data_IF_325209693434
#
_entry.id   IF_325209693434
#
_cell.length_a   1.000
_cell.length_b   1.000
_cell.length_c   1.000
_cell.angle_alpha   90.00
_cell.angle_beta   90.00
_cell.angle_gamma   90.00
#
_symmetry.space_group_name_H-M   'P 1'
#
loop_
_entity.id
_entity.type
_entity.pdbx_description
1 polymer ?
#
# COMPACT_ATOMS: atom_id res chain seq x y z
N UNK A 1 59.20 -26.64 -0.71
CA UNK A 1 58.54 -25.26 -0.57
C UNK A 1 57.20 -25.08 0.46
N UNK A 2 58.03 -24.66 1.65
CA UNK A 2 57.00 -24.10 2.41
C UNK A 2 56.87 -22.99 2.06
N UNK A 3 55.19 -22.93 2.28
CA UNK A 3 54.93 -21.66 1.85
C UNK A 3 54.75 -20.48 2.93
N UNK A 4 55.33 -19.05 2.94
CA UNK A 4 55.48 -18.52 3.60
C UNK A 4 53.91 -17.66 4.43
N UNK A 5 53.98 -17.88 5.88
CA UNK A 5 53.24 -17.44 6.61
C UNK A 5 52.69 -16.23 6.53
N UNK A 6 53.16 -15.30 6.32
CA UNK A 6 52.64 -13.87 6.12
C UNK A 6 51.62 -13.83 5.17
N UNK A 7 51.54 -14.96 4.01
CA UNK A 7 50.47 -14.40 2.86
C UNK A 7 49.39 -15.04 3.15
N UNK A 8 49.14 -15.85 3.83
CA UNK A 8 47.93 -16.44 4.23
C UNK A 8 46.96 -16.21 5.23
N UNK A 9 47.78 -15.35 5.90
CA UNK A 9 47.32 -14.29 7.23
C UNK A 9 46.56 -13.01 6.81
N UNK A 10 47.07 -12.76 5.82
CA UNK A 10 46.76 -11.47 4.77
C UNK A 10 45.46 -11.93 3.86
N UNK A 11 45.31 -13.18 3.01
CA UNK A 11 44.64 -13.44 2.44
C UNK A 11 43.45 -14.32 3.14
N UNK A 12 43.29 -14.41 4.47
CA UNK A 12 42.38 -14.81 5.20
C UNK A 12 41.70 -13.52 5.75
N UNK A 13 42.11 -12.06 5.76
CA UNK A 13 42.12 -11.06 6.15
C UNK A 13 41.19 -10.57 5.35
N UNK A 14 41.78 -10.58 4.32
CA UNK A 14 41.04 -9.82 2.84
C UNK A 14 39.87 -10.67 2.33
N UNK A 15 39.68 -11.97 2.54
CA UNK A 15 38.19 -12.21 2.97
C UNK A 15 37.65 -12.69 4.04
N UNK A 16 37.81 -12.00 4.97
CA UNK A 16 37.22 -11.60 6.36
C UNK A 16 36.63 -10.23 5.85
N UNK A 17 37.26 -9.13 5.41
CA UNK A 17 36.68 -8.49 4.78
C UNK A 17 35.71 -8.05 3.41
N UNK A 18 35.91 -9.00 2.61
CA UNK A 18 35.01 -9.25 1.72
C UNK A 18 33.57 -9.90 2.34
N UNK A 19 33.82 -10.78 3.25
CA UNK A 19 32.45 -11.15 4.45
C UNK A 19 32.05 -9.95 4.83
N UNK A 20 32.62 -9.55 5.49
CA UNK A 20 32.25 -8.28 5.91
C UNK A 20 31.37 -7.45 5.57
N UNK A 21 31.72 -7.28 4.18
CA UNK A 21 30.95 -5.82 2.91
C UNK A 21 30.13 -6.73 2.65
N UNK A 22 30.08 -8.10 2.18
CA UNK A 22 28.68 -8.56 1.64
C UNK A 22 28.02 -8.51 2.86
N UNK A 23 27.98 -8.78 4.14
CA UNK A 23 26.62 -8.45 5.09
C UNK A 23 26.66 -7.53 5.60
N UNK A 24 27.09 -6.35 4.99
CA UNK A 24 26.94 -5.14 5.21
C UNK A 24 26.13 -4.49 3.97
N UNK A 25 26.13 -4.94 3.27
CA UNK A 25 25.59 -5.03 1.80
C UNK A 25 24.38 -5.74 1.61
N UNK A 26 23.96 -7.18 2.39
CA UNK A 26 23.06 -7.17 2.62
C UNK A 26 22.15 -6.62 3.72
N UNK A 27 22.53 -5.85 4.48
CA UNK A 27 21.68 -5.13 5.42
C UNK A 27 21.39 -3.60 4.65
N UNK A 28 22.64 -3.00 4.07
CA UNK A 28 21.72 -2.43 3.07
C UNK A 28 20.52 -2.45 2.26
N UNK A 29 20.42 -3.62 1.69
CA UNK A 29 19.68 -4.40 0.71
C UNK A 29 18.36 -4.59 1.48
N UNK A 30 18.49 -5.11 2.54
CA UNK A 30 16.97 -5.11 3.21
C UNK A 30 16.39 -3.81 4.01
N UNK A 31 16.98 -2.51 3.93
CA UNK A 31 16.85 -0.99 4.03
C UNK A 31 16.47 -0.04 2.74
N UNK A 32 15.93 -0.91 1.70
CA UNK A 32 15.77 -0.33 0.75
C UNK A 32 14.41 -0.19 1.04
N UNK A 33 13.77 1.11 1.34
CA UNK A 33 12.27 1.50 1.41
C UNK A 33 12.23 1.53 -0.23
N UNK A 34 11.26 1.43 -0.64
CA UNK A 34 10.63 2.21 -2.32
C UNK A 34 9.76 3.31 -1.55
N UNK A 35 10.16 4.19 -1.92
CA UNK A 35 9.71 5.26 -1.43
C UNK A 35 8.74 6.07 -2.68
N UNK A 36 7.51 6.58 -2.55
CA UNK A 36 6.60 6.53 -3.28
C UNK A 36 6.17 7.82 -4.36
N UNK A 37 7.27 8.66 -4.60
CA UNK A 37 7.70 9.86 -5.05
C UNK A 37 7.25 9.97 -6.57
N UNK A 38 5.68 9.83 -6.61
CA UNK A 38 4.88 10.10 -8.09
C UNK A 38 5.18 11.60 -7.78
N UNK A 39 4.78 11.89 -6.51
CA UNK A 39 4.63 13.33 -6.22
C UNK A 39 6.58 13.77 -6.15
N UNK A 40 7.34 13.48 -6.06
CA UNK A 40 8.73 13.72 -5.83
C UNK A 40 9.19 13.95 -7.52
N UNK A 41 8.50 12.87 -8.36
CA UNK A 41 8.72 13.07 -10.02
C UNK A 41 8.13 14.46 -10.41
N UNK A 42 7.43 15.03 -9.68
CA UNK A 42 6.79 16.38 -10.14
C UNK A 42 7.34 17.38 -9.17
N UNK A 43 8.12 17.12 -7.75
CA UNK A 43 9.07 18.05 -6.97
C UNK A 43 10.01 18.85 -8.26
N UNK A 44 9.89 20.05 -8.71
CA UNK A 44 10.06 20.80 -9.19
C UNK A 44 10.31 22.44 -8.50
N UNK A 45 10.97 23.38 -9.07
CA UNK A 45 11.11 24.74 -8.79
C UNK A 45 10.35 25.26 -9.69
N UNK A 46 9.24 24.88 -10.08
CA UNK A 46 8.53 25.41 -11.55
C UNK A 46 7.08 26.14 -10.27
N UNK A 47 6.68 27.33 -10.99
CA UNK A 47 5.57 28.29 -10.27
C UNK A 47 4.73 27.42 -10.20
N UNK A 48 4.12 26.32 -10.95
CA UNK A 48 2.87 25.81 -11.37
C UNK A 48 2.96 24.43 -9.91
N UNK A 49 4.07 24.07 -9.44
CA UNK A 49 3.99 23.09 -8.66
C UNK A 49 3.91 23.91 -7.08
N UNK A 50 4.75 24.96 -7.11
CA UNK A 50 4.85 25.99 -5.29
C UNK A 50 2.73 25.95 -5.61
N UNK A 51 1.99 26.83 -6.67
CA UNK A 51 0.69 26.54 -6.51
C UNK A 51 0.16 25.53 -6.19
N UNK A 52 0.68 24.63 -6.73
CA UNK A 52 -0.07 23.15 -6.54
C UNK A 52 0.21 22.73 -4.83
N UNK A 53 1.26 22.64 -4.21
CA UNK A 53 2.18 22.70 -2.92
C UNK A 53 0.71 23.70 -1.92
N UNK A 54 0.77 25.20 -2.18
CA UNK A 54 -0.81 26.32 -1.73
C UNK A 54 -1.52 25.88 -1.43
N UNK A 55 -1.77 25.21 -2.65
CA UNK A 55 -3.27 24.86 -2.69
C UNK A 55 -3.80 23.77 -1.63
N UNK A 56 -2.93 22.40 -1.50
CA UNK A 56 -3.01 21.47 -0.53
C UNK A 56 -2.84 21.60 0.74
N UNK A 57 -1.94 22.76 0.72
CA UNK A 57 -1.89 23.30 2.48
C UNK A 57 -2.80 23.96 2.72
N UNK A 58 -3.50 25.11 2.04
CA UNK A 58 -4.67 25.98 2.18
C UNK A 58 -5.61 24.96 2.50
N UNK A 59 -6.18 23.97 1.45
CA UNK A 59 -7.32 23.00 1.44
C UNK A 59 -7.20 21.92 2.07
N UNK A 60 -6.73 21.66 2.54
CA UNK A 60 -5.86 20.31 3.31
C UNK A 60 -6.71 18.97 2.26
N UNK A 61 -6.56 19.25 0.71
CA UNK A 61 -6.92 18.39 0.25
C UNK A 61 -6.30 16.78 0.65
N UNK A 62 -7.49 16.23 0.75
CA UNK A 62 -7.69 14.75 0.74
C UNK A 62 -6.91 13.57 0.36
N UNK A 63 -5.63 13.79 -0.25
CA UNK A 63 -4.96 12.78 -0.97
C UNK A 63 -4.40 11.45 0.13
N UNK A 64 -4.79 11.83 1.06
CA UNK A 64 -5.14 10.67 2.21
C UNK A 64 -6.24 9.63 2.71
N UNK A 65 -7.46 10.52 1.98
CA UNK A 65 -8.56 9.81 2.14
C UNK A 65 -8.81 7.95 1.70
N UNK A 66 -9.20 7.40 3.08
CA UNK A 66 -9.87 6.30 2.83
C UNK A 66 -11.31 5.86 2.27
N UNK A 67 -11.05 5.43 1.08
CA UNK A 67 -12.73 5.62 0.36
C UNK A 67 -13.38 4.30 0.65
N UNK A 68 -14.20 3.85 1.34
CA UNK A 68 -14.93 2.54 1.68
C UNK A 68 -15.95 2.62 0.61
N UNK A 69 -16.24 1.48 0.13
CA UNK A 69 -17.66 1.58 -1.02
C UNK A 69 -18.36 -0.09 -0.54
N UNK A 70 -19.21 0.20 -0.52
CA UNK A 70 -20.11 -1.03 -0.17
C UNK A 70 -21.18 -1.42 -0.96
N UNK A 71 -20.99 -2.39 -1.51
CA UNK A 71 -21.69 -3.12 -2.23
C UNK A 71 -23.02 -4.13 -1.92
N UNK A 72 -24.39 -4.48 -1.93
CA UNK A 72 -25.54 -4.89 -1.35
C UNK A 72 -27.12 -4.72 -2.44
N UNK A 73 -28.06 -5.69 -1.41
CA UNK A 73 -29.15 -5.44 -2.60
C UNK A 73 -29.65 -3.97 -2.29
N UNK A 74 -30.32 -3.27 -0.94
CA UNK A 74 -30.72 -2.02 -0.82
C UNK A 74 -30.73 -2.13 0.72
N UNK A 75 -30.02 -0.77 1.16
CA UNK A 75 -29.63 -0.04 1.47
C UNK A 75 -30.51 0.43 2.65
N UNK A 76 -31.41 0.61 2.23
CA UNK A 76 -32.87 0.83 3.00
C UNK A 76 -33.80 -0.22 4.14
N UNK A 77 -33.13 -1.43 3.85
CA UNK A 77 -33.37 -3.05 4.54
C UNK A 77 -32.79 -2.46 5.55
N UNK A 78 -33.60 -2.81 6.49
CA UNK A 78 -32.91 -2.51 8.26
C UNK A 78 -31.94 -3.34 8.81
N UNK A 79 -31.19 -4.32 7.81
CA UNK A 79 -30.34 -5.21 8.27
C UNK A 79 -29.33 -4.72 8.00
N UNK A 80 -29.36 -3.85 6.45
CA UNK A 80 -27.97 -3.74 5.65
C UNK A 80 -27.83 -2.12 6.44
N UNK A 81 -28.95 -1.35 6.61
CA UNK A 81 -28.99 0.06 7.11
C UNK A 81 -28.29 -0.07 8.23
N UNK A 82 -28.87 -0.76 9.17
CA UNK A 82 -28.09 -0.94 10.58
C UNK A 82 -26.61 -1.22 10.38
N UNK A 83 -26.27 -2.70 9.61
CA UNK A 83 -24.68 -2.59 9.54
C UNK A 83 -23.87 -1.71 9.02
N UNK A 84 -24.08 -1.13 7.61
CA UNK A 84 -23.55 0.40 7.25
C UNK A 84 -23.42 1.25 8.56
N UNK A 85 -24.48 1.36 9.10
CA UNK A 85 -24.93 2.67 10.60
C UNK A 85 -23.55 2.32 11.26
N UNK A 86 -23.66 0.95 11.67
CA UNK A 86 -22.43 0.29 12.73
C UNK A 86 -20.92 0.35 12.23
N UNK A 87 -20.77 0.20 11.29
CA UNK A 87 -19.31 0.30 10.54
C UNK A 87 -19.10 1.72 10.82
N UNK A 88 -19.76 2.66 10.55
CA UNK A 88 -20.02 4.10 10.43
C UNK A 88 -19.33 4.69 12.17
N UNK A 89 -19.99 4.15 12.98
CA UNK A 89 -19.88 4.49 14.06
C UNK A 89 -18.16 3.61 14.64
N UNK A 90 -18.15 2.63 14.38
CA UNK A 90 -17.11 1.08 14.46
C UNK A 90 -16.24 2.39 14.11
N UNK A 91 -15.46 3.18 13.12
CA UNK A 91 -14.37 3.19 12.33
C UNK A 91 -14.40 4.48 12.96
N UNK A 92 -15.55 5.64 13.28
CA UNK A 92 -15.08 6.91 14.14
C UNK A 92 -14.31 7.00 15.32
N UNK A 93 -14.44 5.34 16.13
CA UNK A 93 -13.44 5.66 17.45
C UNK A 93 -12.08 4.67 16.96
N UNK A 94 -11.70 4.52 15.55
CA UNK A 94 -10.74 3.87 15.59
C UNK A 94 -9.53 5.24 15.53
N UNK A 95 -8.48 4.59 16.46
CA UNK A 95 -7.70 5.94 16.07
C UNK A 95 -6.65 5.94 15.20
N UNK A 96 -6.53 7.55 14.80
CA UNK A 96 -5.79 7.57 13.59
C UNK A 96 -7.07 8.15 12.42
N UNK A 97 -8.16 8.32 12.61
CA UNK A 97 -9.34 8.65 11.75
C UNK A 97 -9.86 10.05 12.63
N UNK A 98 -9.42 11.24 11.18
CA UNK A 98 -9.58 12.55 12.35
C UNK A 98 -11.26 12.79 11.29
N UNK A 99 -12.05 12.59 10.50
CA UNK A 99 -13.16 13.13 9.98
C UNK A 99 -13.19 11.74 9.13
N UNK A 100 -14.92 11.78 8.99
CA UNK A 100 -16.03 10.62 8.40
C UNK A 100 -16.78 11.55 7.39
N UNK A 101 -17.16 11.52 6.34
CA UNK A 101 -17.66 11.83 5.42
C UNK A 101 -18.49 10.34 4.63
N UNK A 102 -20.04 10.44 5.05
CA UNK A 102 -20.86 9.28 5.44
C UNK A 102 -22.64 9.79 4.36
N UNK A 103 -23.08 8.69 4.08
CA UNK A 103 -24.42 8.98 3.70
C UNK A 103 -25.78 9.36 4.99
N UNK A 104 -24.73 9.25 5.86
CA UNK A 104 -25.75 9.68 7.53
C UNK A 104 -25.37 10.80 7.89
N UNK A 105 -24.01 11.28 7.13
CA UNK A 105 -24.13 12.85 7.17
C UNK A 105 -25.03 13.65 6.57
N UNK A 106 -26.48 13.16 6.56
CA UNK A 106 -27.48 13.46 6.01
C UNK A 106 -28.21 13.58 7.03
N UNK A 107 -29.48 14.26 7.47
CA UNK A 107 -30.42 13.58 8.12
C UNK A 107 -31.57 12.46 7.86
N UNK A 108 -30.51 11.26 8.04
CA UNK A 108 -31.63 10.18 7.59
C UNK A 108 -31.57 9.89 9.34
N UNK A 109 -33.01 9.19 9.40
CA UNK A 109 -33.50 8.58 10.48
C UNK A 109 -33.24 7.19 11.17
N UNK A 110 -33.03 7.02 12.11
CA UNK A 110 -32.81 5.59 12.88
C UNK A 110 -33.46 4.28 12.00
N UNK A 111 -32.67 2.85 12.41
CA UNK A 111 -33.03 1.57 11.52
C UNK A 111 -34.64 1.44 12.18
N UNK A 112 -34.93 0.60 10.87
CA UNK A 112 -36.52 0.26 10.88
C UNK A 112 -37.47 1.65 10.87
N UNK A 113 -36.80 2.53 11.21
CA UNK A 113 -38.54 3.61 10.69
C UNK A 113 -38.82 3.51 9.19
N UNK A 114 -40.47 3.20 9.53
CA UNK A 114 -41.20 3.11 8.31
C UNK A 114 -40.92 3.99 7.30
N UNK A 115 -41.07 4.02 6.00
CA UNK A 115 -40.73 4.43 4.59
C UNK A 115 -39.44 5.22 4.75
N UNK A 116 -38.12 4.20 5.14
CA UNK A 116 -36.76 5.03 4.88
C UNK A 116 -36.89 5.14 3.66
N UNK A 117 -37.42 4.08 2.63
CA UNK A 117 -36.61 4.24 1.37
C UNK A 117 -37.18 5.36 0.75
N UNK A 118 -38.53 5.51 0.90
CA UNK A 118 -39.11 7.22 0.33
C UNK A 118 -38.09 8.10 1.03
N UNK A 119 -37.81 8.34 2.04
CA UNK A 119 -36.51 9.46 2.80
C UNK A 119 -35.52 9.72 2.28
N UNK A 120 -34.67 8.42 1.81
CA UNK A 120 -33.24 8.57 1.00
C UNK A 120 -33.73 8.83 -0.60
N UNK A 121 -35.06 8.49 -1.29
CA UNK A 121 -35.18 8.78 -2.66
C UNK A 121 -35.60 10.32 -2.29
N UNK A 122 -36.52 10.70 -1.66
CA UNK A 122 -36.25 12.52 -1.60
C UNK A 122 -35.00 13.11 -1.39
N UNK A 123 -34.11 12.56 -0.11
CA UNK A 123 -32.72 12.68 -0.08
C UNK A 123 -32.06 13.05 -0.98
N UNK A 124 -31.93 11.92 -2.00
CA UNK A 124 -31.15 11.93 -3.21
C UNK A 124 -31.42 12.91 -4.68
N UNK A 125 -32.75 12.90 -4.59
CA UNK A 125 -33.75 14.24 -5.31
C UNK A 125 -33.07 15.39 -4.87
N UNK A 126 -33.51 15.81 -3.89
CA UNK A 126 -33.03 17.27 -3.26
C UNK A 126 -31.32 17.45 -3.44
N UNK A 127 -30.45 16.65 -2.94
CA UNK A 127 -29.51 16.83 -1.95
C UNK A 127 -28.48 16.40 -3.10
N UNK A 128 -27.79 17.40 -4.10
CA UNK A 128 -26.10 16.98 -4.93
C UNK A 128 -25.20 16.24 -4.00
N UNK A 129 -25.32 16.17 -2.73
CA UNK A 129 -24.21 15.88 -2.23
C UNK A 129 -24.47 14.22 -1.23
N UNK A 130 -25.42 14.26 -1.33
CA UNK A 130 -26.03 12.73 -1.19
C UNK A 130 -25.61 11.34 -2.00
N UNK A 131 -25.94 12.32 -3.47
CA UNK A 131 -25.84 11.64 -4.43
C UNK A 131 -24.18 11.01 -4.45
N UNK A 132 -23.32 11.62 -4.18
CA UNK A 132 -21.78 11.30 -3.90
C UNK A 132 -21.23 10.26 -3.25
N UNK A 133 -22.32 9.38 -1.89
CA UNK A 133 -22.35 9.13 -0.93
C UNK A 133 -23.19 7.72 -1.10
N UNK A 134 -24.32 7.82 -1.81
CA UNK A 134 -24.99 6.85 -1.86
C UNK A 134 -25.71 6.55 -3.88
N UNK A 135 -25.76 5.36 -4.41
CA UNK A 135 -26.24 5.04 -5.69
C UNK A 135 -28.01 5.89 -5.54
N UNK A 136 -28.76 5.74 -6.76
CA UNK A 136 -30.22 6.12 -6.52
C UNK A 136 -30.71 4.70 -6.32
N UNK A 137 -30.76 3.22 -7.17
CA UNK A 137 -30.96 2.52 -6.36
C UNK A 137 -30.58 1.86 -4.93
N UNK A 138 -29.72 2.65 -3.85
CA UNK A 138 -29.70 2.26 -3.03
C UNK A 138 -28.81 0.94 -2.76
N UNK A 139 -27.90 0.00 -4.25
CA UNK A 139 -27.42 -0.97 -4.25
C UNK A 139 -26.17 -0.46 -3.48
N UNK A 140 -25.59 0.73 -4.21
CA UNK A 140 -24.27 1.00 -3.38
C UNK A 140 -24.06 2.83 -2.98
N UNK A 141 -23.23 2.14 -1.31
CA UNK A 141 -23.03 3.29 -0.39
C UNK A 141 -21.40 3.60 -0.49
N UNK A 142 -20.95 4.62 -0.32
CA UNK A 142 -19.21 4.61 -0.16
C UNK A 142 -19.65 6.48 1.26
N UNK A 143 -18.57 5.55 1.77
CA UNK A 143 -17.55 6.06 2.90
C UNK A 143 -16.43 7.11 3.02
N UNK A 144 -16.28 8.07 3.24
CA UNK A 144 -14.93 8.76 3.04
C UNK A 144 -14.29 9.04 4.15
N UNK A 145 -12.99 8.42 4.59
CA UNK A 145 -12.36 8.24 5.79
C UNK A 145 -11.21 9.18 5.56
N UNK A 146 -11.27 10.37 6.55
CA UNK A 146 -10.33 11.60 6.62
C UNK A 146 -9.19 11.01 7.64
N UNK A 147 -7.77 10.27 7.58
CA UNK A 147 -7.00 9.75 8.58
C UNK A 147 -6.57 11.03 8.93
N UNK A 148 -6.09 11.10 10.69
CA UNK A 148 -5.48 12.64 11.28
C UNK A 148 -4.30 12.41 10.95
N UNK A 149 -3.72 11.25 10.29
CA UNK A 149 -2.21 11.03 9.76
C UNK A 149 -2.08 11.49 7.86
N UNK A 150 -0.90 12.39 7.61
CA UNK A 150 -0.29 12.61 6.77
C UNK A 150 -0.35 11.79 5.42
N UNK A 151 -0.97 12.20 4.48
CA UNK A 151 -0.69 11.35 3.26
C UNK A 151 0.18 10.34 2.96
N UNK A 152 1.05 10.41 3.81
CA UNK A 152 2.30 9.64 3.34
C UNK A 152 3.01 8.77 4.34
N UNK A 153 2.38 8.96 5.42
CA UNK A 153 2.47 8.15 7.07
C UNK A 153 2.58 6.40 6.99
N UNK A 154 3.65 6.44 6.96
CA UNK A 154 3.72 4.96 7.59
C UNK A 154 2.47 4.48 8.34
N UNK A 155 2.33 4.96 9.02
CA UNK A 155 1.02 4.07 10.09
C UNK A 155 -0.62 4.15 9.27
N UNK A 156 -0.57 4.81 7.93
CA UNK A 156 -2.03 4.86 6.87
C UNK A 156 -1.92 3.22 6.79
N UNK A 157 -1.44 2.45 6.55
CA UNK A 157 -1.10 0.90 6.13
C UNK A 157 -1.80 0.14 7.27
N UNK A 158 -1.29 0.32 8.48
CA UNK A 158 -2.05 -0.29 9.28
C UNK A 158 -3.55 0.06 9.46
N UNK A 159 -3.64 0.96 9.44
CA UNK A 159 -4.46 1.60 9.63
C UNK A 159 -6.17 1.27 8.52
N UNK A 160 -5.65 1.82 7.42
CA UNK A 160 -6.55 0.76 6.09
C UNK A 160 -6.77 -0.67 6.62
N UNK A 161 -5.76 -1.41 7.11
CA UNK A 161 -6.20 -2.84 7.24
C UNK A 161 -6.77 -2.89 8.30
N UNK A 162 -6.86 -2.09 9.98
CA UNK A 162 -7.94 -1.95 10.12
C UNK A 162 -9.26 -1.88 10.18
N UNK A 163 -9.61 -0.76 9.37
CA UNK A 163 -10.56 -0.43 8.70
C UNK A 163 -11.03 -1.40 7.74
N UNK A 164 -10.75 -2.28 7.13
CA UNK A 164 -11.08 -3.39 5.94
C UNK A 164 -11.70 -4.52 6.93
N UNK A 165 -10.91 -4.82 8.03
CA UNK A 165 -11.24 -5.68 9.24
C UNK A 165 -12.81 -5.34 10.02
N UNK A 166 -12.72 -4.20 9.92
CA UNK A 166 -14.34 -3.03 11.11
C UNK A 166 -15.26 -3.76 9.68
N UNK A 167 -14.95 -3.45 8.42
CA UNK A 167 -15.67 -3.44 7.07
C UNK A 167 -16.20 -4.88 7.21
N UNK A 168 -15.31 -5.90 7.23
CA UNK A 168 -15.93 -7.46 7.64
C UNK A 168 -16.91 -7.64 8.13
N UNK A 169 -16.26 -7.49 9.39
CA UNK A 169 -16.54 -7.44 10.73
C UNK A 169 -18.31 -7.16 10.65
N UNK A 170 -18.59 -5.80 10.46
CA UNK A 170 -19.97 -5.21 10.49
C UNK A 170 -20.55 -5.71 9.27
N UNK A 171 -20.17 -5.66 8.43
CA UNK A 171 -21.10 -5.77 6.86
C UNK A 171 -21.27 -6.76 6.80
N UNK A 172 -19.92 -7.85 6.93
CA UNK A 172 -20.16 -9.10 6.10
C UNK A 172 -21.74 -10.48 6.46
N UNK A 173 -21.85 -9.91 7.84
CA UNK A 173 -23.04 -11.17 8.34
C UNK A 173 -24.76 -10.72 7.19
N UNK A 174 -24.30 -9.09 7.01
CA UNK A 174 -25.67 -8.12 6.50
C UNK A 174 -25.59 -8.69 4.27
N UNK A 175 -24.46 -9.61 4.20
CA UNK A 175 -24.12 -9.76 3.16
C UNK A 175 -23.64 -8.48 1.81
N UNK A 176 -23.35 -7.84 2.78
CA UNK A 176 -22.84 -6.56 1.74
C UNK A 176 -20.91 -6.83 1.85
N UNK A 177 -20.93 -6.52 0.66
CA UNK A 177 -19.34 -6.71 0.28
C UNK A 177 -18.80 -5.39 0.16
N UNK A 178 -18.11 -4.70 1.37
CA UNK A 178 -16.98 -3.77 1.32
C UNK A 178 -15.38 -4.18 0.69
N UNK A 179 -15.64 -2.47 -0.09
CA UNK A 179 -14.15 -2.68 -0.76
C UNK A 179 -13.70 -1.20 -0.52
N UNK A 180 -12.16 -1.71 -0.12
CA UNK A 180 -11.52 0.06 0.46
C UNK A 180 -10.55 0.14 -1.03
N UNK A 181 -10.80 1.35 -1.14
CA UNK A 181 -9.98 2.26 -2.42
C UNK A 181 -9.85 3.50 -1.67
N UNK A 182 -9.05 4.37 -2.66
CA UNK A 182 -8.41 6.06 -2.54
C UNK A 182 -6.86 5.30 -2.80
N UNK A 183 -6.11 6.61 -2.57
CA UNK A 183 -4.72 6.59 -3.43
C UNK A 183 -4.09 6.02 -1.99
N UNK A 184 -3.93 5.51 -0.97
CA UNK A 184 -3.42 4.63 0.15
C UNK A 184 -3.63 3.42 -0.09
N UNK A 185 -4.60 3.07 -0.41
CA UNK A 185 -4.96 1.77 -0.24
C UNK A 185 -4.71 1.10 -2.03
N UNK A 186 -4.46 1.97 -2.49
CA UNK A 186 -4.43 1.42 -4.62
C UNK A 186 -2.62 1.56 -4.25
N UNK A 187 -1.93 2.89 -3.40
CA UNK A 187 -0.58 2.48 -3.42
C UNK A 187 0.05 1.26 -3.08
N UNK A 188 -0.69 0.60 -2.04
CA UNK A 188 -0.07 -0.54 -0.90
C UNK A 188 -0.19 -1.74 -1.60
N UNK A 189 -1.47 -1.66 -2.84
CA UNK A 189 -1.56 -2.79 -3.02
C UNK A 189 -0.45 -3.09 -4.55
N UNK A 190 -0.29 -1.75 -5.70
CA UNK A 190 0.37 -1.58 -6.50
C UNK A 190 1.81 -1.74 -5.72
N UNK A 191 2.78 -1.54 -4.71
CA UNK A 191 3.94 -1.64 -4.23
C UNK A 191 4.18 -2.60 -4.16
N UNK A 192 3.10 -3.72 -3.39
CA UNK A 192 3.31 -5.47 -3.46
C UNK A 192 2.83 -5.90 -4.69
N UNK A 193 2.47 -6.04 -5.35
CA UNK A 193 2.62 -6.30 -6.94
C UNK A 193 3.69 -6.27 -7.16
N UNK A 194 3.88 -4.76 -7.24
CA UNK A 194 5.46 -4.96 -7.88
C UNK A 194 6.35 -5.42 -7.43
N UNK A 195 7.16 -5.38 -6.03
CA UNK A 195 7.84 -6.12 -5.59
C UNK A 195 7.86 -7.64 -5.24
N UNK A 196 6.40 -8.26 -5.87
CA UNK A 196 6.04 -9.63 -6.02
C UNK A 196 6.80 -10.07 -7.04
N UNK A 197 6.53 -9.03 -8.13
CA UNK A 197 7.04 -9.32 -9.57
C UNK A 197 8.44 -8.60 -9.66
N UNK A 198 9.15 -7.95 -8.91
CA UNK A 198 10.48 -8.19 -8.80
C UNK A 198 10.96 -9.42 -8.29
N UNK A 199 10.71 -9.67 -7.33
CA UNK A 199 11.33 -10.86 -6.34
C UNK A 199 11.16 -11.76 -7.28
N UNK A 200 9.91 -12.52 -7.97
CA UNK A 200 9.39 -13.45 -8.70
C UNK A 200 10.00 -14.01 -9.97
N UNK A 201 10.61 -12.72 -10.87
CA UNK A 201 10.95 -12.68 -11.94
C UNK A 201 12.76 -12.32 -12.07
N UNK A 202 13.20 -12.11 -10.75
CA UNK A 202 14.61 -12.14 -10.69
C UNK A 202 15.04 -13.55 -10.07
N UNK A 203 14.23 -14.08 -9.41
CA UNK A 203 14.32 -15.66 -8.96
C UNK A 203 13.76 -16.16 -9.97
N UNK A 204 13.45 -16.24 -11.02
CA UNK A 204 13.31 -16.98 -12.22
C UNK A 204 14.46 -17.02 -13.30
N UNK A 205 14.84 -15.67 -13.02
CA UNK A 205 15.54 -15.01 -14.02
C UNK A 205 17.21 -15.59 -13.42
N UNK A 206 17.35 -15.84 -12.34
CA UNK A 206 18.59 -16.10 -11.93
C UNK A 206 18.87 -17.82 -12.02
N UNK A 207 17.53 -18.67 -11.47
CA UNK A 207 17.17 -20.27 -12.07
C UNK A 207 17.16 -20.32 -13.48
N UNK A 208 16.85 -19.49 -14.66
CA UNK A 208 17.02 -19.71 -15.87
C UNK A 208 18.65 -19.41 -16.21
N UNK A 209 19.11 -18.65 -15.88
CA UNK A 209 20.43 -17.98 -16.23
C UNK A 209 21.24 -19.49 -15.56
N UNK A 210 21.13 -19.81 -14.25
CA UNK A 210 22.23 -20.90 -13.63
C UNK A 210 22.09 -22.01 -14.45
N UNK A 211 20.72 -22.40 -15.46
CA UNK A 211 20.76 -23.69 -16.46
C UNK A 211 21.32 -23.38 -17.36
N UNK A 212 21.50 -22.09 -17.96
CA UNK A 212 21.97 -21.67 -19.63
C UNK A 212 23.47 -21.62 -19.51
N UNK A 213 23.90 -20.90 -18.20
CA UNK A 213 25.20 -21.16 -17.96
C UNK A 213 25.71 -22.60 -17.40
N UNK A 214 25.03 -23.46 -17.18
CA UNK A 214 25.75 -24.71 -16.60
C UNK A 214 25.41 -25.78 -18.01
N UNK A 215 24.36 -25.71 -19.23
CA UNK A 215 24.50 -25.79 -20.57
C UNK A 215 25.74 -25.32 -21.53
N UNK A 216 25.85 -24.05 -21.22
CA UNK A 216 26.76 -23.61 -22.50
C UNK A 216 28.01 -23.54 -21.39
N UNK A 217 28.87 -23.91 -20.11
CA UNK A 217 30.08 -24.12 -20.20
C UNK A 217 30.08 -25.89 -19.45
N UNK A 218 29.28 -26.10 -19.89
CA UNK A 218 29.04 -27.98 -19.45
C UNK A 218 29.95 -28.32 -17.85
N UNK A 219 29.86 -27.11 -17.29
CA UNK A 219 30.89 -27.52 -15.95
C UNK A 219 29.70 -26.63 -14.92
N UNK A 220 28.98 -27.28 -14.13
CA UNK A 220 28.32 -26.34 -12.69
C UNK A 220 29.89 -25.71 -11.93
N UNK A 221 30.64 -25.96 -11.87
CA UNK A 221 31.49 -25.07 -11.44
C UNK A 221 31.99 -23.79 -11.94
N UNK A 222 32.11 -23.74 -12.90
CA UNK A 222 32.15 -22.27 -13.94
C UNK A 222 31.47 -21.65 -13.80
N UNK A 223 30.13 -22.33 -14.47
CA UNK A 223 28.76 -21.79 -13.88
C UNK A 223 28.31 -21.10 -12.62
N UNK A 224 28.24 -22.14 -11.41
CA UNK A 224 28.38 -21.18 -10.48
C UNK A 224 29.27 -20.29 -9.96
N UNK A 225 30.54 -19.79 -10.46
CA UNK A 225 31.25 -19.03 -10.11
C UNK A 225 30.61 -17.57 -11.20
N UNK A 226 30.34 -17.99 -12.38
CA UNK A 226 29.50 -16.88 -13.40
C UNK A 226 28.28 -16.41 -12.23
N UNK A 227 27.58 -17.12 -11.92
CA UNK A 227 26.38 -16.39 -10.74
C UNK A 227 26.59 -15.64 -9.67
N UNK A 228 27.43 -16.35 -9.21
CA UNK A 228 28.03 -15.86 -7.62
C UNK A 228 28.21 -14.36 -8.13
N UNK A 229 29.42 -14.19 -9.04
CA UNK A 229 29.50 -12.56 -9.59
C UNK A 229 28.55 -12.18 -10.12
N UNK A 230 27.63 -12.09 -10.81
CA UNK A 230 26.56 -11.36 -10.83
C UNK A 230 25.46 -11.11 -9.61
N UNK A 231 25.27 -12.27 -8.96
CA UNK A 231 24.44 -11.92 -7.94
C UNK A 231 24.80 -11.32 -6.90
N UNK A 232 26.36 -11.57 -6.54
CA UNK A 232 27.18 -10.18 -5.29
C UNK A 232 27.01 -8.90 -6.39
N UNK A 233 27.22 -9.01 -7.51
CA UNK A 233 26.98 -7.68 -8.33
C UNK A 233 25.97 -7.15 -7.85
N UNK A 234 24.68 -7.62 -8.15
CA UNK A 234 23.13 -7.32 -7.78
C UNK A 234 22.79 -6.97 -6.47
N UNK A 235 23.60 -7.48 -5.52
CA UNK A 235 23.97 -7.67 -4.09
C UNK A 235 23.94 -6.48 -3.52
N UNK A 236 25.48 -6.15 -4.31
CA UNK A 236 25.68 -4.60 -3.59
C UNK A 236 25.25 -3.48 -4.28
N UNK A 237 24.86 -3.64 -5.41
CA UNK A 237 23.83 -2.77 -6.12
C UNK A 237 22.69 -2.45 -5.51
N UNK A 238 21.86 -3.25 -4.87
CA UNK A 238 20.69 -2.95 -3.65
C UNK A 238 21.35 -2.54 -2.88
N UNK A 239 22.16 -2.85 -2.04
CA UNK A 239 22.87 -2.68 -0.55
C UNK A 239 22.96 -1.29 -0.52
N UNK A 240 23.95 -0.73 -1.99
CA UNK A 240 24.55 0.65 -2.02
C UNK A 240 23.25 1.24 -2.57
N UNK A 241 21.70 1.16 -3.04
CA UNK A 241 20.99 1.81 -2.78
C UNK A 241 19.95 1.98 -1.71
N UNK A 242 20.31 0.85 -1.28
CA UNK A 242 19.38 0.71 0.30
C UNK A 242 20.25 1.90 1.49
N UNK A 243 21.72 1.94 1.46
CA UNK A 243 22.57 2.99 2.05
C UNK A 243 22.21 4.56 1.45
N UNK A 244 21.90 4.63 0.47
CA UNK A 244 21.64 6.08 -0.09
C UNK A 244 20.63 6.53 0.38
N UNK A 245 19.39 5.52 0.20
CA UNK A 245 17.93 6.04 1.48
C UNK A 245 17.36 6.00 -0.71
N UNK A 246 17.62 5.27 -1.66
CA UNK A 246 16.40 4.83 -2.71
C UNK A 246 16.16 3.61 -2.73
#
# INVERSE_FOLDING_TARGET
>A
MRANPPFVGKLAVLWLLVMAANLAMVFGALRINFDDGLARVFESSNPAYAQYQEFLDTFEVSEGDLLVVFTGDDFADPVRYGALREFVFEVQFEPGIGGILSPFSFDLPPPGTPDLAQVMDRLWLENPGFRRFMSRERTVAMVALAPALGPHDEAARPLAARVREIARATTGPAGIVARITGYPALRDNVIRAVFGDFVTNTVIGVAVGSILSVLALRSVALAAMVTLTSGVALLWMLGLFGFAGL
#
